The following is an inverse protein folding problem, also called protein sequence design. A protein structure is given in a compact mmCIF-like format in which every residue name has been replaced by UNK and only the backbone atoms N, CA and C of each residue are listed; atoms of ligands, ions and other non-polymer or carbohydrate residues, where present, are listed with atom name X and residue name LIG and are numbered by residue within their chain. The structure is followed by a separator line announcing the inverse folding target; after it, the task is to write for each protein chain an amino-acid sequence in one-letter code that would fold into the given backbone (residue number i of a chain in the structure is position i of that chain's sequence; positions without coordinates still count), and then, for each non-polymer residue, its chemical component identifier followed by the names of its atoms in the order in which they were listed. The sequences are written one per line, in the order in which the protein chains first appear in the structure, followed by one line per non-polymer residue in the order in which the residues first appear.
data_IF_063510664621
#
_entry.id   IF_063510664621
#
_cell.length_a   1.000
_cell.length_b   1.000
_cell.length_c   1.000
_cell.angle_alpha   90.00
_cell.angle_beta   90.00
_cell.angle_gamma   90.00
#
_symmetry.space_group_name_H-M   'P 1'
#
loop_
_entity.id
_entity.type
_entity.pdbx_description
1 polymer ?
#
# COMPACT_ATOMS: atom_id res chain seq x y z
N UNK A 1 -17.55 25.93 -17.72
CA UNK A 1 -19.29 26.36 -17.40
C UNK A 1 -19.40 27.10 -16.05
N UNK A 2 -19.96 28.01 -16.18
CA UNK A 2 -19.85 29.59 -15.69
C UNK A 2 -21.36 29.41 -14.71
N UNK A 3 -21.10 29.03 -13.85
CA UNK A 3 -22.62 29.54 -12.66
C UNK A 3 -22.25 31.11 -12.55
N UNK A 4 -23.45 31.79 -13.06
CA UNK A 4 -23.30 33.11 -12.34
C UNK A 4 -24.39 33.18 -11.47
N UNK A 5 -23.65 33.20 -9.84
CA UNK A 5 -24.43 33.16 -8.92
C UNK A 5 -24.88 34.40 -8.80
N UNK A 6 -26.87 34.82 -9.11
CA UNK A 6 -27.45 35.73 -8.78
C UNK A 6 -27.49 35.90 -7.21
N UNK A 7 -26.58 37.27 -6.93
CA UNK A 7 -26.99 37.72 -5.56
C UNK A 7 -28.13 37.64 -5.07
N UNK A 8 -28.62 37.01 -4.20
CA UNK A 8 -30.12 37.74 -3.65
C UNK A 8 -29.86 38.80 -2.84
N UNK A 9 -30.73 39.99 -2.97
CA UNK A 9 -30.80 41.14 -2.55
C UNK A 9 -31.84 40.45 -1.15
N UNK A 10 -30.66 40.10 0.00
CA UNK A 10 -31.57 40.37 1.21
C UNK A 10 -32.30 41.59 1.58
N UNK A 11 -33.48 41.75 2.01
CA UNK A 11 -34.03 43.25 1.83
C UNK A 11 -34.11 43.58 3.40
N UNK A 12 -32.79 44.69 3.30
CA UNK A 12 -32.85 45.43 4.70
C UNK A 12 -34.40 45.61 5.45
N UNK A 13 -33.89 45.83 6.92
CA UNK A 13 -35.23 45.63 7.79
C UNK A 13 -35.63 47.03 7.81
N UNK A 14 -37.00 47.21 7.38
CA UNK A 14 -37.34 49.08 7.72
C UNK A 14 -37.92 49.30 9.06
N UNK A 15 -36.44 49.98 9.59
CA UNK A 15 -35.87 50.59 9.94
C UNK A 15 -36.41 52.44 9.27
N UNK A 16 -37.60 53.03 9.88
CA UNK A 16 -38.29 54.20 9.54
C UNK A 16 -37.10 54.83 9.53
N UNK A 17 -36.82 55.75 8.44
CA UNK A 17 -36.26 56.61 8.11
C UNK A 17 -36.71 57.48 7.71
N UNK A 18 -37.33 59.33 8.26
CA UNK A 18 -38.26 59.87 7.58
C UNK A 18 -37.75 60.61 6.40
N UNK A 19 -38.14 60.49 5.03
CA UNK A 19 -37.84 61.37 4.32
C UNK A 19 -38.57 62.41 4.25
N UNK A 20 -37.66 63.30 4.29
CA UNK A 20 -38.15 65.39 4.44
C UNK A 20 -36.99 65.85 4.23
N UNK A 21 -37.43 66.29 2.70
CA UNK A 21 -36.25 67.26 2.09
C UNK A 21 -36.55 69.03 2.41
N UNK A 22 -35.46 69.23 2.24
CA UNK A 22 -34.89 70.89 1.90
C UNK A 22 -34.84 71.68 3.60
N UNK A 23 -33.48 72.01 3.82
CA UNK A 23 -33.59 73.69 4.80
C UNK A 23 -32.11 73.54 5.26
N UNK A 24 -31.22 74.63 5.04
CA UNK A 24 -29.93 74.56 5.30
C UNK A 24 -29.70 74.91 7.03
N UNK A 25 -28.96 74.26 8.01
CA UNK A 25 -28.58 74.06 9.24
C UNK A 25 -27.97 72.79 9.62
N UNK A 26 -27.17 72.23 9.68
CA UNK A 26 -26.35 72.06 10.51
C UNK A 26 -26.76 70.79 11.67
N UNK A 27 -27.22 70.05 10.85
CA UNK A 27 -27.66 68.61 11.02
C UNK A 27 -26.09 68.02 11.06
N UNK A 28 -25.86 66.90 12.47
CA UNK A 28 -25.11 66.17 12.73
C UNK A 28 -24.58 65.41 11.83
N UNK A 29 -23.53 65.53 10.34
CA UNK A 29 -24.13 64.52 9.17
C UNK A 29 -23.06 62.97 10.09
N UNK A 30 -23.60 61.71 10.16
CA UNK A 30 -23.18 61.05 10.68
C UNK A 30 -22.04 60.38 9.71
N UNK A 31 -20.77 59.59 10.19
CA UNK A 31 -20.05 59.10 8.95
C UNK A 31 -20.46 58.35 8.05
N UNK A 32 -20.24 58.59 6.75
CA UNK A 32 -20.48 57.15 5.59
C UNK A 32 -19.43 57.08 5.00
N UNK A 33 -19.23 55.58 5.02
CA UNK A 33 -17.85 54.67 4.04
C UNK A 33 -18.49 54.13 2.54
N UNK A 34 -18.11 54.80 1.65
CA UNK A 34 -18.18 54.22 0.29
C UNK A 34 -17.25 53.38 -0.02
N UNK A 35 -16.09 53.29 0.12
CA UNK A 35 -15.50 52.47 -0.64
C UNK A 35 -14.07 51.86 0.29
N UNK A 36 -13.36 50.81 -0.11
CA UNK A 36 -12.04 50.50 0.85
C UNK A 36 -10.94 50.12 -0.20
N UNK A 37 -9.99 50.70 -0.79
CA UNK A 37 -8.88 50.76 -1.75
C UNK A 37 -7.67 50.19 -0.98
N UNK A 38 -6.86 48.95 -1.44
CA UNK A 38 -7.31 48.34 -1.66
C UNK A 38 -8.68 47.56 -1.11
N UNK A 39 -9.78 46.60 -1.95
CA UNK A 39 -10.58 46.27 -1.48
C UNK A 39 -10.68 44.68 -0.77
N UNK A 40 -9.16 43.96 -0.83
CA UNK A 40 -8.47 42.64 -0.14
C UNK A 40 -7.27 43.00 0.00
N UNK A 41 -6.80 42.09 0.61
CA UNK A 41 -5.51 41.89 1.02
C UNK A 41 -5.35 40.58 2.04
N UNK A 42 -3.99 40.23 2.44
CA UNK A 42 -3.39 39.38 3.33
C UNK A 42 -3.84 38.72 4.33
N UNK A 43 -4.02 37.82 4.63
CA UNK A 43 -4.69 37.11 6.39
C UNK A 43 -4.28 37.44 7.27
N UNK A 44 -2.54 37.45 7.03
CA UNK A 44 -1.50 38.64 7.81
C UNK A 44 -1.81 40.38 8.15
N UNK A 45 -2.76 40.67 7.25
CA UNK A 45 -2.65 41.92 7.40
C UNK A 45 -1.15 42.79 7.00
N UNK A 46 -1.26 44.12 7.78
CA UNK A 46 0.01 45.23 7.49
C UNK A 46 -0.25 45.69 5.68
N UNK A 47 -0.64 45.66 5.33
CA UNK A 47 -0.93 46.61 4.06
C UNK A 47 -1.79 47.61 4.33
N UNK A 48 -1.72 48.90 3.55
CA UNK A 48 -2.26 50.18 3.46
C UNK A 48 -3.45 49.99 2.95
N UNK A 49 -4.30 50.37 3.66
CA UNK A 49 -6.15 50.35 2.93
C UNK A 49 -6.46 51.64 2.87
N UNK A 50 -6.91 52.76 2.41
CA UNK A 50 -7.44 53.59 2.01
C UNK A 50 -8.77 53.62 2.23
N UNK A 51 -9.61 54.23 3.08
CA UNK A 51 -11.13 54.17 3.02
C UNK A 51 -11.96 55.16 2.57
N UNK A 52 -12.73 55.61 1.69
CA UNK A 52 -13.49 56.75 1.14
C UNK A 52 -14.45 57.00 1.75
N UNK A 53 -15.08 58.42 1.83
CA UNK A 53 -16.39 58.36 2.47
C UNK A 53 -16.56 60.48 2.73
N UNK A 54 -17.76 60.60 3.50
CA UNK A 54 -17.74 62.05 4.19
C UNK A 54 -18.13 61.76 5.62
N UNK A 55 -17.67 62.82 5.86
CA UNK A 55 -17.83 63.02 7.69
C UNK A 55 -16.88 62.17 8.58
N UNK A 56 -15.82 61.77 8.07
CA UNK A 56 -14.66 60.93 8.32
C UNK A 56 -13.29 61.43 9.51
N UNK A 57 -13.77 63.09 9.36
CA UNK A 57 -13.00 63.87 10.03
C UNK A 57 -12.75 63.59 11.94
N UNK A 58 -11.80 63.59 12.12
CA UNK A 58 -11.55 63.07 13.74
C UNK A 58 -11.81 61.78 14.21
N UNK A 59 -11.90 61.05 12.81
CA UNK A 59 -11.93 59.25 13.17
C UNK A 59 -11.06 59.35 14.14
N UNK A 60 -11.27 57.90 15.46
CA UNK A 60 -10.80 57.90 16.56
C UNK A 60 -10.64 55.97 16.48
N UNK A 61 -11.24 55.27 15.55
CA UNK A 61 -11.10 53.73 15.53
C UNK A 61 -12.13 53.44 14.29
N UNK A 62 -11.05 52.60 13.58
CA UNK A 62 -11.41 52.09 12.65
C UNK A 62 -11.26 50.40 13.13
N UNK A 63 -12.39 49.29 11.97
CA UNK A 63 -12.37 48.04 12.79
C UNK A 63 -12.92 47.34 11.42
N UNK A 64 -11.83 46.57 11.00
CA UNK A 64 -12.15 45.05 10.46
C UNK A 64 -12.43 43.70 11.08
N UNK A 65 -14.14 43.36 10.94
CA UNK A 65 -14.24 42.33 11.32
C UNK A 65 -14.86 42.68 13.17
N UNK A 66 -14.37 43.27 13.29
CA UNK A 66 -14.17 43.73 15.04
C UNK A 66 -13.10 44.05 15.38
N UNK A 67 -12.11 44.11 14.83
CA UNK A 67 -10.28 44.11 14.93
C UNK A 67 -10.05 45.47 14.84
N UNK A 68 -9.60 46.12 15.61
CA UNK A 68 -9.41 47.74 15.19
C UNK A 68 -7.80 47.80 14.46
N UNK A 69 -7.77 48.30 13.36
CA UNK A 69 -6.94 48.69 12.63
C UNK A 69 -6.77 50.41 12.77
N UNK A 70 -5.24 50.00 12.19
CA UNK A 70 -4.29 51.17 12.42
C UNK A 70 -4.55 52.73 12.29
N UNK A 71 -4.64 53.23 12.32
CA UNK A 71 -4.85 54.78 11.64
C UNK A 71 -3.56 55.86 11.66
N UNK A 72 -3.39 55.76 10.08
CA UNK A 72 -2.28 55.97 9.51
C UNK A 72 -2.27 57.62 9.21
N UNK A 73 -3.13 58.07 8.24
CA UNK A 73 -4.21 59.49 8.19
C UNK A 73 -5.21 59.39 8.22
N UNK A 74 -6.15 60.58 8.86
CA UNK A 74 -7.47 60.99 8.14
C UNK A 74 -7.11 62.57 7.45
N UNK A 75 -7.95 63.13 6.60
CA UNK A 75 -8.14 63.51 6.01
C UNK A 75 -9.20 65.22 6.98
N UNK A 76 -8.60 66.40 7.12
CA UNK A 76 -8.99 67.10 7.90
C UNK A 76 -10.50 67.33 7.52
N UNK A 77 -10.98 67.15 6.10
CA UNK A 77 -11.75 67.61 5.73
C UNK A 77 -13.14 66.26 5.60
N UNK A 78 -12.46 65.04 5.88
CA UNK A 78 -13.52 64.29 6.24
C UNK A 78 -13.77 63.45 5.06
N UNK A 79 -13.10 62.81 4.23
CA UNK A 79 -13.21 63.02 2.75
C UNK A 79 -12.50 61.34 2.67
N UNK A 80 -11.58 60.92 3.44
CA UNK A 80 -10.79 59.39 3.68
C UNK A 80 -10.01 59.75 5.18
N UNK A 81 -9.72 58.11 5.28
CA UNK A 81 -8.90 57.62 5.96
C UNK A 81 -8.34 56.97 5.61
N UNK A 82 -6.90 57.16 5.77
CA UNK A 82 -5.68 55.60 5.64
C UNK A 82 -5.48 54.82 6.77
N UNK A 83 -5.33 53.45 6.65
CA UNK A 83 -5.67 52.57 8.15
C UNK A 83 -4.77 51.34 7.06
N UNK A 84 -3.72 50.98 8.44
CA UNK A 84 -3.51 49.33 8.20
C UNK A 84 -4.29 48.18 8.68
N UNK A 85 -4.13 47.53 7.92
CA UNK A 85 -5.50 46.06 8.00
C UNK A 85 -4.79 45.51 8.81
N UNK A 86 -5.76 45.00 10.13
CA UNK A 86 -5.04 44.52 11.20
C UNK A 86 -5.03 42.87 10.36
N UNK A 87 -4.60 41.87 10.84
CA UNK A 87 -4.23 40.55 11.00
C UNK A 87 -5.55 39.48 10.96
N UNK A 88 -6.22 39.04 10.23
CA UNK A 88 -7.79 38.44 10.37
C UNK A 88 -7.93 36.92 9.38
N UNK A 89 -8.75 36.17 10.30
CA UNK A 89 -8.97 34.53 9.31
C UNK A 89 -9.68 35.20 7.79
N UNK A 90 -9.14 33.96 6.96
CA UNK A 90 -9.44 34.38 5.24
C UNK A 90 -11.07 34.69 5.72
N UNK A 91 -11.44 35.31 4.46
CA UNK A 91 -13.06 35.88 4.14
C UNK A 91 -13.16 37.30 4.02
N UNK A 92 -14.31 37.49 4.08
CA UNK A 92 -15.01 38.71 3.51
C UNK A 92 -14.90 39.19 5.13
N UNK A 93 -15.00 40.79 5.83
CA UNK A 93 -15.65 40.68 7.12
C UNK A 93 -15.63 43.01 6.76
N UNK A 94 -16.65 42.94 7.63
CA UNK A 94 -17.16 44.48 7.04
C UNK A 94 -16.14 45.77 8.20
N UNK A 95 -15.73 46.63 7.45
CA UNK A 95 -14.79 47.83 7.87
C UNK A 95 -16.18 48.42 8.17
N UNK A 96 -15.67 49.24 9.40
CA UNK A 96 -16.62 50.35 10.22
C UNK A 96 -15.71 51.81 10.35
N UNK A 97 -15.96 52.57 10.38
CA UNK A 97 -15.16 53.92 10.97
C UNK A 97 -15.92 54.17 12.37
N UNK A 98 -15.20 54.80 13.29
CA UNK A 98 -15.89 55.56 14.30
C UNK A 98 -15.37 57.02 14.48
N UNK A 99 -16.42 58.03 14.54
CA UNK A 99 -15.98 59.30 14.81
C UNK A 99 -16.49 59.71 15.84
N UNK A 100 -16.13 61.01 16.52
CA UNK A 100 -17.33 61.80 18.10
C UNK A 100 -18.63 61.76 17.23
N UNK A 101 -18.74 61.80 16.08
CA UNK A 101 -20.37 62.33 15.66
C UNK A 101 -21.26 60.72 15.10
N UNK A 102 -20.68 59.78 15.90
CA UNK A 102 -21.01 58.19 15.11
C UNK A 102 -20.38 57.36 14.28
N UNK A 103 -20.91 56.08 14.14
CA UNK A 103 -20.03 54.66 13.24
C UNK A 103 -20.99 55.19 12.19
N UNK A 104 -19.64 54.40 11.02
CA UNK A 104 -20.33 54.60 9.87
C UNK A 104 -21.21 53.30 9.34
N UNK A 105 -21.80 53.38 8.07
CA UNK A 105 -22.13 52.00 7.43
C UNK A 105 -20.70 51.23 7.02
N UNK A 106 -21.35 49.95 7.26
CA UNK A 106 -20.11 48.83 7.02
C UNK A 106 -19.99 48.99 5.39
N UNK A 107 -18.38 48.94 4.95
CA UNK A 107 -18.08 48.58 3.65
C UNK A 107 -17.32 47.24 4.20
N UNK A 108 -16.85 46.12 2.44
CA UNK A 108 -16.80 45.26 2.52
C UNK A 108 -15.11 44.92 2.09
N UNK A 109 -14.36 43.78 2.91
CA UNK A 109 -12.80 43.96 2.89
C UNK A 109 -12.45 42.22 2.98
N UNK A 110 -11.99 42.11 1.92
CA UNK A 110 -11.73 40.12 1.92
C UNK A 110 -10.07 39.77 1.83
N UNK A 111 -10.05 38.84 3.33
CA UNK A 111 -8.73 38.62 3.68
C UNK A 111 -8.97 37.59 2.66
N UNK A 112 -7.97 37.74 1.88
CA UNK A 112 -6.82 36.07 1.12
C UNK A 112 -6.19 35.50 1.56
N UNK A 113 -5.91 34.27 1.98
CA UNK A 113 -4.61 33.37 2.30
C UNK A 113 -3.61 33.50 1.06
N UNK A 114 -2.56 33.47 1.84
CA UNK A 114 -1.32 33.09 0.79
C UNK A 114 -1.90 32.22 -0.18
N UNK A 115 -1.08 32.07 -1.11
CA UNK A 115 -0.89 30.97 -2.69
C UNK A 115 -0.24 29.79 -2.00
N UNK A 116 -0.62 28.78 -2.01
CA UNK A 116 -0.34 27.48 -1.20
C UNK A 116 0.71 27.07 -2.15
N UNK A 117 1.60 26.33 -1.94
CA UNK A 117 2.54 25.74 -2.97
C UNK A 117 2.48 24.70 -4.07
N UNK A 118 3.50 25.13 -5.15
CA UNK A 118 2.98 24.74 -6.38
C UNK A 118 4.54 23.18 -6.39
N UNK A 119 4.15 22.52 -6.61
CA UNK A 119 5.42 21.32 -7.49
C UNK A 119 5.39 20.57 -8.39
N UNK A 120 6.34 20.64 -8.99
CA UNK A 120 6.81 20.74 -10.12
C UNK A 120 7.58 18.77 -10.59
N UNK A 121 8.46 18.85 -9.38
CA UNK A 121 9.11 17.44 -10.13
C UNK A 121 9.48 16.59 -8.25
N UNK A 122 9.72 15.88 -8.29
CA UNK A 122 10.29 14.94 -7.06
C UNK A 122 11.44 14.30 -7.67
N UNK A 123 12.73 14.27 -7.26
CA UNK A 123 14.16 13.54 -8.31
C UNK A 123 14.94 13.11 -7.36
N UNK A 124 15.18 11.15 -7.09
CA UNK A 124 14.73 10.41 -7.61
C UNK A 124 13.00 10.23 -7.52
N UNK A 125 12.21 9.77 -8.25
CA UNK A 125 11.00 9.69 -7.57
C UNK A 125 10.48 8.25 -7.27
N UNK A 126 11.94 6.96 -7.28
CA UNK A 126 12.53 5.92 -6.39
C UNK A 126 13.01 5.40 -5.81
N UNK A 127 13.18 4.74 -5.15
CA UNK A 127 14.30 3.90 -4.26
C UNK A 127 14.16 3.02 -3.00
N UNK A 128 14.86 2.43 -2.63
CA UNK A 128 14.51 1.68 -1.87
C UNK A 128 13.45 1.22 -0.46
N UNK A 129 12.83 0.61 -0.25
CA UNK A 129 11.84 0.39 0.77
C UNK A 129 12.39 0.92 2.45
N UNK A 130 13.92 0.33 2.32
CA UNK A 130 14.45 0.41 3.67
C UNK A 130 14.66 2.61 3.51
N UNK A 131 14.30 3.15 2.94
CA UNK A 131 14.23 4.44 3.08
C UNK A 131 15.63 5.04 2.41
N UNK A 132 16.20 6.80 3.20
CA UNK A 132 17.17 6.82 3.11
C UNK A 132 17.88 7.72 1.57
N UNK A 133 16.46 7.82 0.60
CA UNK A 133 16.91 8.26 -0.39
C UNK A 133 16.94 9.71 -0.54
N UNK A 134 18.36 10.18 -0.82
CA UNK A 134 17.89 11.24 -0.71
C UNK A 134 17.23 12.17 -1.88
N UNK A 135 16.53 13.21 -2.24
CA UNK A 135 15.43 13.52 -2.97
C UNK A 135 15.67 15.10 -2.57
N UNK A 136 15.16 15.58 -3.92
CA UNK A 136 14.78 16.95 -4.09
C UNK A 136 13.53 17.46 -4.91
N UNK A 137 12.66 18.27 -4.12
CA UNK A 137 11.76 18.39 -5.01
C UNK A 137 11.64 19.98 -5.16
N UNK A 138 11.30 20.04 -6.37
CA UNK A 138 11.13 21.86 -7.39
C UNK A 138 9.73 22.12 -7.19
N UNK A 139 9.76 23.67 -7.01
CA UNK A 139 8.54 24.23 -6.99
C UNK A 139 7.97 25.58 -6.58
N UNK A 140 7.25 25.85 -6.17
CA UNK A 140 6.84 27.59 -5.67
C UNK A 140 6.44 27.32 -4.12
N UNK A 141 6.67 28.67 -3.45
CA UNK A 141 6.31 28.84 -2.09
C UNK A 141 6.61 27.62 -1.09
N UNK A 142 7.35 26.97 -1.69
CA UNK A 142 7.88 25.99 -0.34
C UNK A 142 8.67 26.28 1.09
N UNK A 143 8.76 27.63 1.39
CA UNK A 143 9.73 28.39 2.26
C UNK A 143 8.83 27.63 3.79
N UNK A 144 9.53 27.09 4.26
CA UNK A 144 8.64 26.49 5.62
C UNK A 144 8.24 24.86 5.64
N UNK A 145 8.45 24.39 4.58
CA UNK A 145 7.65 23.54 4.02
C UNK A 145 8.34 22.19 4.91
N UNK A 146 7.59 21.71 4.85
CA UNK A 146 7.45 19.76 5.45
C UNK A 146 7.21 18.87 4.46
N UNK A 147 7.90 17.40 4.23
CA UNK A 147 7.19 16.55 3.61
C UNK A 147 7.24 15.82 3.97
N UNK A 148 5.94 14.55 3.66
CA UNK A 148 5.47 13.08 4.09
C UNK A 148 5.23 12.11 2.56
N UNK A 149 5.78 11.26 2.74
CA UNK A 149 5.88 9.88 1.91
C UNK A 149 4.54 8.97 2.71
N UNK A 150 3.34 8.60 2.01
CA UNK A 150 2.08 7.79 2.35
C UNK A 150 2.29 8.12 4.19
N UNK A 151 2.13 9.53 4.51
CA UNK A 151 1.85 10.69 6.10
C UNK A 151 3.04 10.62 6.78
N UNK A 152 4.14 9.32 6.38
CA UNK A 152 5.27 9.39 7.15
C UNK A 152 6.19 10.63 6.76
N UNK A 153 6.82 11.51 7.91
CA UNK A 153 7.53 12.76 7.56
C UNK A 153 9.18 12.00 6.99
N UNK A 154 9.27 12.82 6.07
CA UNK A 154 10.80 12.96 5.41
C UNK A 154 11.90 13.62 6.66
N UNK A 155 13.49 13.02 6.90
CA UNK A 155 14.26 13.30 7.73
C UNK A 155 15.17 14.62 7.08
N UNK A 156 15.73 15.19 7.47
CA UNK A 156 16.94 16.04 6.85
C UNK A 156 16.46 17.35 5.88
N UNK A 157 15.28 17.43 5.98
CA UNK A 157 14.43 18.62 5.36
C UNK A 157 15.07 19.78 5.07
N UNK A 158 15.74 20.50 4.11
CA UNK A 158 15.80 21.96 4.12
C UNK A 158 15.01 22.33 2.71
N UNK A 159 15.07 23.44 2.92
CA UNK A 159 14.38 24.76 2.06
C UNK A 159 15.40 25.54 0.93
N UNK A 160 15.74 25.72 0.22
CA UNK A 160 16.78 27.41 -0.73
C UNK A 160 15.89 28.10 0.31
N UNK A 161 16.75 29.30 0.02
CA UNK A 161 16.39 30.42 0.14
C UNK A 161 15.22 31.04 -0.37
N UNK A 162 15.36 31.07 -1.65
CA UNK A 162 14.18 31.51 -2.59
C UNK A 162 13.11 30.60 -2.49
N UNK A 163 12.44 29.71 -1.52
CA UNK A 163 11.47 28.88 -1.41
C UNK A 163 11.40 28.30 -2.49
N UNK A 164 12.04 27.58 -4.15
CA UNK A 164 11.60 26.87 -5.16
C UNK A 164 12.56 25.23 -4.75
N UNK A 165 13.70 25.44 -3.90
CA UNK A 165 13.73 23.91 -3.91
C UNK A 165 14.02 23.64 -2.55
N UNK A 166 13.10 21.85 -1.96
CA UNK A 166 13.45 21.51 -0.91
C UNK A 166 14.09 19.83 -1.11
N UNK A 167 15.18 19.84 -0.13
CA UNK A 167 15.75 18.78 -0.40
C UNK A 167 15.75 17.92 0.91
N UNK A 168 15.72 16.32 1.04
CA UNK A 168 15.47 15.67 2.25
C UNK A 168 16.26 14.17 2.04
N UNK A 169 15.65 13.40 2.81
CA UNK A 169 15.82 11.35 2.87
C UNK A 169 14.38 11.12 3.13
N UNK A 170 13.95 10.35 2.38
CA UNK A 170 12.43 9.29 2.24
C UNK A 170 12.53 8.49 3.84
N UNK A 171 11.66 8.51 4.32
CA UNK A 171 11.41 7.54 5.30
C UNK A 171 11.44 6.20 4.96
N UNK A 172 11.54 5.20 5.62
CA UNK A 172 11.04 3.59 5.17
C UNK A 172 9.79 3.71 4.49
N UNK A 173 9.39 2.55 3.81
CA UNK A 173 7.86 3.14 3.11
C UNK A 173 7.50 1.04 2.83
N UNK A 174 6.21 1.28 2.60
CA UNK A 174 5.70 -0.28 1.62
C UNK A 174 6.45 -0.24 0.53
N UNK A 175 6.66 -1.24 -0.14
CA UNK A 175 6.69 -1.29 -1.76
C UNK A 175 5.45 -1.07 -2.70
N UNK A 176 5.92 -0.63 -3.68
CA UNK A 176 5.01 0.24 -4.50
C UNK A 176 4.91 1.87 -4.81
N UNK A 177 3.92 2.45 -5.22
CA UNK A 177 3.98 4.03 -5.63
C UNK A 177 3.16 4.27 -4.13
N UNK A 178 3.98 5.58 -3.39
CA UNK A 178 2.99 6.16 -2.10
C UNK A 178 2.35 7.61 -2.51
N UNK A 179 1.89 8.08 -2.01
CA UNK A 179 1.26 9.46 -1.91
C UNK A 179 2.75 10.40 -1.86
N UNK A 180 3.13 11.10 -1.53
CA UNK A 180 3.87 12.11 -0.88
C UNK A 180 3.20 14.47 -1.21
N UNK A 181 3.00 14.19 -0.07
CA UNK A 181 2.36 15.85 0.56
C UNK A 181 3.60 16.45 0.53
N UNK A 182 3.66 18.10 0.56
CA UNK A 182 3.99 18.76 0.80
C UNK A 182 3.26 19.92 1.31
N UNK A 183 3.79 20.25 2.86
CA UNK A 183 2.62 21.06 3.58
C UNK A 183 3.91 22.63 4.07
N UNK A 184 3.20 23.31 3.48
CA UNK A 184 3.90 24.88 4.26
C UNK A 184 2.87 25.62 5.00
N UNK A 185 2.94 26.67 6.02
CA UNK A 185 2.26 27.60 6.68
C UNK A 185 0.89 28.25 5.67
N UNK A 186 1.17 28.02 4.09
CA UNK A 186 0.68 28.41 3.26
C UNK A 186 -0.72 27.71 2.87
N UNK A 187 -0.61 26.41 3.14
CA UNK A 187 -1.56 24.78 2.68
C UNK A 187 0.02 23.71 2.36
N UNK A 188 -1.29 22.92 1.49
CA UNK A 188 -0.99 21.64 1.23
C UNK A 188 -0.82 21.35 0.23
N UNK A 189 0.29 20.71 -0.86
CA UNK A 189 -0.07 19.76 -2.37
C UNK A 189 0.19 18.52 -2.68
N UNK A 190 -0.35 17.97 -3.31
CA UNK A 190 0.57 16.36 -3.90
C UNK A 190 1.67 16.55 -4.53
N UNK A 191 2.38 16.10 -4.84
CA UNK A 191 3.72 15.58 -5.30
C UNK A 191 3.35 15.48 -6.53
N UNK A 192 3.14 15.46 -8.00
CA UNK A 192 3.12 14.69 -9.17
C UNK A 192 3.89 13.51 -8.92
N UNK A 193 3.21 12.39 -9.32
CA UNK A 193 3.22 10.93 -9.76
C UNK A 193 3.34 9.99 -8.37
N UNK A 194 4.29 10.76 -7.14
CA UNK A 194 4.42 10.34 -5.94
C UNK A 194 5.72 9.54 -5.97
N UNK A 195 6.23 8.88 -4.84
CA UNK A 195 7.38 8.11 -5.34
C UNK A 195 7.33 6.57 -4.86
N UNK A 196 8.19 5.56 -5.56
CA UNK A 196 7.89 4.35 -5.51
C UNK A 196 8.91 4.23 -5.40
N UNK A 197 8.44 3.16 -3.93
CA UNK A 197 9.27 2.47 -3.09
C UNK A 197 9.48 0.67 -4.06
N UNK A 198 10.63 0.86 -4.19
CA UNK A 198 11.28 -0.86 -4.62
C UNK A 198 12.13 -1.61 -3.80
N UNK A 199 11.78 -2.98 -3.35
CA UNK A 199 12.26 -3.68 -2.54
C UNK A 199 13.43 -4.72 -3.67
N UNK A 200 14.69 -5.10 -2.75
CA UNK A 200 15.43 -5.60 -3.33
C UNK A 200 15.47 -7.06 -4.42
N UNK A 201 15.90 -7.18 -5.44
CA UNK A 201 15.73 -8.24 -5.88
C UNK A 201 16.26 -9.63 -5.02
N UNK A 202 15.49 -10.66 -4.86
CA UNK A 202 15.98 -12.07 -4.06
C UNK A 202 17.17 -12.61 -4.52
N UNK A 203 17.73 -12.98 -3.92
CA UNK A 203 19.39 -14.30 -3.84
C UNK A 203 18.75 -14.91 -2.89
N UNK A 204 18.77 -16.58 -4.08
CA UNK A 204 18.78 -17.63 -3.69
C UNK A 204 19.82 -18.31 -4.03
N UNK A 205 20.57 -19.25 -2.53
CA UNK A 205 21.97 -19.30 -2.64
C UNK A 205 22.34 -21.56 -2.61
N UNK A 206 21.08 -21.65 -2.06
CA UNK A 206 20.78 -23.38 -2.25
C UNK A 206 19.54 -23.86 -1.70
N UNK A 207 18.95 -25.28 -2.13
CA UNK A 207 18.04 -25.20 -1.86
C UNK A 207 18.37 -27.26 -0.93
N UNK A 208 18.00 -27.32 0.14
CA UNK A 208 18.55 -28.56 1.22
C UNK A 208 16.77 -29.58 1.31
N UNK A 209 17.15 -30.45 1.14
CA UNK A 209 17.80 -31.46 0.69
C UNK A 209 17.44 -31.25 -0.94
N UNK A 210 18.57 -31.34 -2.08
CA UNK A 210 18.56 -30.86 -3.38
C UNK A 210 17.80 -32.23 -4.19
N UNK A 211 17.20 -32.78 -3.63
CA UNK A 211 16.00 -33.98 -4.38
C UNK A 211 15.18 -34.35 -3.71
N UNK A 212 13.87 -34.99 -4.18
CA UNK A 212 12.94 -35.96 -3.61
C UNK A 212 12.09 -36.65 -4.12
N UNK A 213 10.99 -37.12 -3.86
CA UNK A 213 10.45 -38.14 -4.84
C UNK A 213 9.62 -37.07 -5.80
N UNK A 214 9.06 -37.84 -6.62
CA UNK A 214 8.39 -37.42 -7.57
C UNK A 214 6.98 -37.23 -7.56
N UNK A 215 6.56 -37.69 -6.33
CA UNK A 215 4.99 -37.70 -5.83
C UNK A 215 4.94 -36.39 -5.13
N UNK A 216 6.04 -35.46 -4.86
CA UNK A 216 6.13 -34.27 -3.86
C UNK A 216 6.24 -34.64 -2.85
N UNK A 217 5.97 -33.46 -1.61
CA UNK A 217 5.49 -33.99 -0.16
C UNK A 217 7.20 -33.59 0.29
N UNK A 218 8.42 -33.34 -0.20
CA UNK A 218 9.54 -33.57 0.23
C UNK A 218 9.09 -31.69 1.15
N UNK A 219 10.21 -31.98 2.10
CA UNK A 219 10.70 -30.56 2.90
C UNK A 219 11.80 -29.94 2.39
N UNK A 220 11.50 -29.02 1.96
CA UNK A 220 13.02 -28.36 1.49
C UNK A 220 13.41 -27.07 2.21
N UNK A 221 14.77 -26.65 2.21
CA UNK A 221 14.78 -25.21 2.93
C UNK A 221 15.75 -24.75 1.83
N UNK A 222 15.17 -23.23 1.50
CA UNK A 222 16.56 -22.31 0.90
C UNK A 222 16.60 -21.54 1.40
N UNK A 223 18.21 -20.96 1.28
CA UNK A 223 19.07 -19.75 2.19
C UNK A 223 19.21 -18.96 0.61
N UNK A 224 18.98 -17.66 1.32
CA UNK A 224 19.68 -16.75 0.40
C UNK A 224 19.46 -15.13 1.16
N UNK A 225 18.96 -14.27 0.53
CA UNK A 225 18.44 -12.61 0.86
C UNK A 225 17.30 -12.24 0.45
N UNK A 226 16.81 -11.48 0.99
CA UNK A 226 15.84 -10.69 0.71
C UNK A 226 14.48 -11.38 0.12
N UNK A 227 14.41 -12.58 1.03
CA UNK A 227 13.01 -13.66 0.21
C UNK A 227 11.58 -13.31 1.13
N UNK A 228 11.69 -12.10 1.88
CA UNK A 228 10.24 -11.83 2.41
C UNK A 228 9.48 -11.81 1.43
N UNK A 229 7.87 -12.66 2.06
CA UNK A 229 6.92 -12.41 0.72
C UNK A 229 7.04 -13.52 -0.63
N UNK A 230 8.46 -14.55 0.03
CA UNK A 230 8.70 -15.02 -1.44
C UNK A 230 7.54 -16.53 -1.45
N UNK A 231 7.03 -16.27 -2.98
CA UNK A 231 6.64 -17.37 -3.68
C UNK A 231 7.99 -18.54 -4.47
N UNK A 232 7.44 -20.18 -4.56
CA UNK A 232 8.20 -20.60 -5.04
C UNK A 232 8.13 -21.82 -6.16
N UNK A 233 8.71 -21.76 -7.14
CA UNK A 233 8.00 -22.42 -7.91
C UNK A 233 8.59 -23.90 -8.50
N UNK A 234 8.22 -25.28 -8.81
CA UNK A 234 9.35 -26.39 -9.38
C UNK A 234 8.52 -26.51 -10.93
N UNK A 235 9.38 -26.03 -11.94
CA UNK A 235 9.34 -26.35 -13.33
C UNK A 235 7.71 -24.98 -13.05
N UNK A 236 7.58 -24.03 -12.82
CA UNK A 236 6.59 -23.50 -12.67
C UNK A 236 5.16 -23.48 -11.76
N UNK A 237 4.86 -25.07 -11.61
CA UNK A 237 4.45 -25.81 -10.88
C UNK A 237 4.55 -25.14 -9.00
N UNK A 238 3.83 -24.99 -8.48
CA UNK A 238 3.81 -23.72 -6.92
C UNK A 238 4.38 -25.22 -6.01
N UNK A 239 4.71 -24.37 -4.56
CA UNK A 239 5.30 -25.06 -3.45
C UNK A 239 4.18 -24.77 -2.62
N UNK A 240 3.97 -25.85 -1.85
CA UNK A 240 3.20 -25.56 -0.74
C UNK A 240 3.56 -25.32 0.65
N UNK A 241 3.16 -24.51 1.43
CA UNK A 241 3.78 -24.42 3.26
C UNK A 241 4.39 -23.25 3.03
N UNK A 242 5.00 -22.70 1.92
CA UNK A 242 6.38 -21.33 1.58
C UNK A 242 5.85 -20.48 3.02
N UNK A 243 6.98 -20.16 3.83
CA UNK A 243 6.81 -20.02 4.57
C UNK A 243 8.57 -19.08 4.72
N UNK A 244 9.14 -18.02 5.34
CA UNK A 244 9.99 -17.54 5.27
C UNK A 244 10.66 -17.20 7.01
N UNK A 245 11.41 -16.91 7.10
CA UNK A 245 12.13 -16.20 8.40
C UNK A 245 11.96 -15.14 8.62
N UNK A 246 12.13 -14.35 9.83
CA UNK A 246 11.64 -12.86 9.82
C UNK A 246 12.56 -11.78 9.17
N UNK A 247 14.13 -12.74 8.90
CA UNK A 247 15.43 -11.93 8.65
C UNK A 247 15.30 -12.30 7.21
N UNK A 248 14.25 -12.63 6.61
CA UNK A 248 14.49 -13.25 5.28
C UNK A 248 15.54 -13.45 4.41
N UNK A 249 16.35 -14.50 5.26
CA UNK A 249 17.44 -15.21 4.93
C UNK A 249 16.99 -16.59 4.45
N UNK A 250 16.08 -17.28 4.90
CA UNK A 250 15.41 -18.70 4.61
C UNK A 250 14.43 -18.62 4.76
N UNK A 251 13.65 -19.57 3.93
CA UNK A 251 12.02 -20.05 3.81
C UNK A 251 12.23 -21.41 3.17
N UNK A 252 10.70 -21.88 3.61
CA UNK A 252 11.06 -23.55 3.54
C UNK A 252 9.33 -23.86 3.08
N UNK A 253 9.56 -25.13 2.72
CA UNK A 253 8.18 -25.80 2.02
C UNK A 253 7.92 -26.49 1.61
N UNK A 254 7.30 -27.32 0.97
CA UNK A 254 7.08 -28.82 0.29
C UNK A 254 6.98 -28.83 -1.36
N UNK A 255 7.66 -29.55 -1.67
CA UNK A 255 7.48 -29.58 -3.06
C UNK A 255 6.48 -30.03 -3.27
N UNK A 256 6.12 -29.58 -5.01
CA UNK A 256 4.99 -30.12 -5.58
C UNK A 256 5.21 -31.65 -6.45
N UNK A 257 4.20 -32.29 -7.01
CA UNK A 257 4.73 -33.65 -7.56
C UNK A 257 5.45 -32.80 -9.02
N UNK A 258 6.06 -33.92 -9.84
CA UNK A 258 6.95 -33.65 -10.71
C UNK A 258 7.56 -34.82 -11.06
N UNK A 259 7.86 -34.67 -12.76
CA UNK A 259 8.37 -36.00 -13.46
C UNK A 259 9.84 -36.11 -13.07
N UNK A 260 10.10 -37.53 -13.32
CA UNK A 260 11.67 -37.75 -12.56
C UNK A 260 12.78 -36.93 -13.48
N UNK A 261 13.98 -36.36 -13.09
CA UNK A 261 14.76 -35.28 -13.52
C UNK A 261 14.89 -33.97 -12.83
N UNK A 262 15.80 -33.33 -13.09
CA UNK A 262 16.57 -32.26 -12.69
C UNK A 262 15.38 -31.07 -13.31
N UNK A 263 14.52 -30.06 -12.07
CA UNK A 263 13.81 -29.01 -13.10
C UNK A 263 14.69 -27.86 -12.39
N UNK A 264 14.31 -26.33 -13.10
CA UNK A 264 14.17 -25.62 -12.55
C UNK A 264 13.80 -25.12 -11.30
N UNK A 265 14.05 -24.44 -10.39
CA UNK A 265 13.59 -23.64 -9.00
C UNK A 265 13.69 -22.34 -9.17
N UNK A 266 12.50 -21.31 -9.29
CA UNK A 266 12.33 -20.10 -9.19
C UNK A 266 11.58 -19.62 -7.88
N UNK A 267 12.47 -18.82 -6.82
CA UNK A 267 12.01 -17.95 -5.64
C UNK A 267 11.36 -16.44 -6.56
N UNK A 268 10.28 -16.26 -6.13
CA UNK A 268 9.74 -14.64 -6.91
C UNK A 268 9.38 -14.11 -5.46
N UNK A 269 9.93 -12.51 -5.52
CA UNK A 269 9.20 -11.70 -3.98
C UNK A 269 9.00 -10.21 -4.77
N UNK A 270 8.65 -9.55 -4.04
CA UNK A 270 7.85 -8.32 -4.73
C UNK A 270 9.10 -7.32 -5.32
N UNK A 271 10.53 -8.06 -5.20
CA UNK A 271 11.34 -7.35 -5.17
C UNK A 271 12.09 -7.78 -6.80
N UNK A 272 11.62 -8.90 -6.95
CA UNK A 272 11.70 -9.69 -8.54
C UNK A 272 11.79 -11.25 -8.62
N UNK A 273 12.79 -11.62 -9.33
CA UNK A 273 12.55 -13.33 -9.52
C UNK A 273 14.46 -13.66 -9.24
N UNK A 274 14.77 -15.06 -8.90
CA UNK A 274 15.71 -15.66 -8.86
C UNK A 274 15.28 -17.08 -9.08
N UNK A 275 16.32 -17.96 -9.43
CA UNK A 275 16.56 -19.43 -9.99
C UNK A 275 17.48 -19.77 -8.74
N UNK A 276 16.99 -20.89 -8.11
CA UNK A 276 18.35 -21.36 -7.09
C UNK A 276 19.26 -22.29 -7.82
N UNK A 277 20.41 -21.80 -7.06
CA UNK A 277 21.67 -22.28 -8.25
C UNK A 277 21.25 -24.31 -8.17
N UNK A 278 21.61 -25.00 -9.31
CA UNK A 278 21.68 -26.00 -9.42
C UNK A 278 19.95 -26.89 -9.51
N UNK A 279 19.06 -26.15 -9.29
CA UNK A 279 17.61 -26.44 -9.44
C UNK A 279 17.25 -27.78 -8.48
N UNK A 280 16.04 -28.49 -8.67
CA UNK A 280 15.75 -29.87 -7.87
C UNK A 280 15.43 -30.74 -8.64
N UNK A 281 15.91 -32.03 -8.04
CA UNK A 281 16.21 -33.36 -8.80
C UNK A 281 14.95 -34.25 -8.73
N UNK A 282 13.93 -34.45 -9.08
CA UNK A 282 13.13 -35.63 -8.72
C UNK A 282 13.35 -36.87 -9.13
N UNK A 283 13.38 -37.84 -8.08
CA UNK A 283 13.76 -39.30 -7.92
C UNK A 283 12.37 -40.17 -8.00
N UNK A 284 12.15 -40.78 -8.70
CA UNK A 284 11.23 -41.65 -8.05
C UNK A 284 11.17 -42.69 -6.96
N UNK A 285 10.09 -43.11 -6.23
CA UNK A 285 9.98 -43.38 -5.44
C UNK A 285 11.35 -44.74 -5.05
N UNK A 286 11.74 -45.24 -3.99
CA UNK A 286 12.11 -46.26 -3.45
C UNK A 286 11.69 -47.81 -4.26
N UNK A 287 11.94 -48.70 -5.17
CA UNK A 287 10.98 -49.78 -5.26
C UNK A 287 10.55 -50.94 -4.55
N UNK A 288 9.34 -51.23 -4.20
CA UNK A 288 9.14 -52.23 -3.22
C UNK A 288 9.82 -53.32 -3.18
N UNK A 289 9.80 -53.97 -1.88
CA UNK A 289 10.31 -55.09 -2.07
C UNK A 289 9.33 -56.03 -1.39
N UNK A 290 9.22 -57.13 -1.59
CA UNK A 290 8.10 -58.27 -0.98
C UNK A 290 9.00 -59.23 -0.41
N UNK A 291 9.18 -59.45 0.69
CA UNK A 291 9.60 -60.98 1.07
C UNK A 291 8.57 -61.97 1.33
N UNK A 292 7.62 -62.19 1.82
CA UNK A 292 7.05 -63.28 2.06
C UNK A 292 5.48 -63.15 1.65
N UNK A 293 4.73 -63.95 1.64
CA UNK A 293 3.49 -64.50 1.54
C UNK A 293 2.92 -65.35 2.38
N UNK A 294 1.78 -64.76 3.32
CA UNK A 294 1.43 -65.92 4.44
C UNK A 294 -0.39 -66.26 3.96
N UNK A 295 -1.00 -67.10 3.54
CA UNK A 295 -0.22 -68.16 3.51
C UNK A 295 0.24 -68.81 2.31
N UNK A 296 1.49 -69.62 1.93
CA UNK A 296 2.07 -69.68 0.64
C UNK A 296 1.11 -70.20 -0.08
N UNK A 297 -0.18 -70.83 -0.04
CA UNK A 297 -0.92 -71.57 -0.96
C UNK A 297 -2.25 -70.95 -0.53
N UNK A 298 -3.10 -72.13 -1.40
CA UNK A 298 -4.15 -72.19 -1.06
C UNK A 298 -5.53 -72.53 -2.40
N UNK A 299 -6.79 -71.99 -2.18
CA UNK A 299 -7.64 -72.25 -3.20
C UNK A 299 -7.55 -72.01 -4.87
N UNK A 300 -7.36 -72.99 -5.68
CA UNK A 300 -7.68 -72.06 -6.65
C UNK A 300 -8.87 -71.51 -7.43
N UNK A 301 -9.93 -71.88 -6.75
CA UNK A 301 -11.09 -71.00 -6.63
C UNK A 301 -11.07 -69.29 -6.58
N UNK A 302 -9.53 -69.09 -5.91
CA UNK A 302 -9.69 -67.79 -5.26
C UNK A 302 -10.00 -67.70 -4.02
N UNK A 303 -10.13 -65.99 -3.67
CA UNK A 303 -10.75 -65.78 -2.27
C UNK A 303 -9.68 -66.16 -0.52
N UNK A 304 -8.82 -66.82 -0.85
CA UNK A 304 -8.05 -66.85 0.04
C UNK A 304 -7.62 -65.48 0.65
N UNK A 305 -7.66 -65.38 2.14
CA UNK A 305 -6.85 -64.47 2.85
C UNK A 305 -5.44 -64.27 2.41
N UNK A 306 -4.70 -63.34 2.27
CA UNK A 306 -2.95 -63.14 2.28
C UNK A 306 -2.84 -62.26 3.34
N UNK A 307 -1.39 -62.39 3.59
CA UNK A 307 -0.96 -61.09 4.24
C UNK A 307 1.06 -61.36 3.26
N UNK A 308 1.01 -60.20 2.26
CA UNK A 308 2.38 -59.98 2.11
C UNK A 308 3.36 -59.39 3.39
N UNK A 309 4.38 -59.31 3.25
CA UNK A 309 5.51 -58.64 4.30
C UNK A 309 6.23 -58.18 3.32
N UNK A 310 6.99 -56.83 3.59
CA UNK A 310 8.14 -56.59 2.42
C UNK A 310 8.18 -54.87 3.25
N UNK A 311 8.70 -54.02 2.25
CA UNK A 311 9.09 -52.45 2.75
C UNK A 311 8.61 -51.50 1.22
N UNK A 312 8.39 -50.49 1.06
CA UNK A 312 7.48 -49.65 0.35
C UNK A 312 6.21 -50.49 -0.57
N UNK A 313 5.53 -50.76 0.49
CA UNK A 313 3.79 -51.42 0.04
C UNK A 313 3.03 -50.53 -0.06
N UNK A 314 3.24 -48.95 0.51
CA UNK A 314 2.13 -48.20 0.51
C UNK A 314 1.10 -47.75 -1.02
N UNK A 315 0.38 -48.07 -1.18
CA UNK A 315 -0.68 -47.82 -2.66
C UNK A 315 0.06 -49.04 -3.61
N UNK A 316 0.08 -49.99 -2.99
CA UNK A 316 0.45 -51.29 -3.63
C UNK A 316 -0.64 -52.10 -4.64
N UNK A 317 -0.39 -52.59 -5.87
CA UNK A 317 -1.63 -53.30 -6.43
C UNK A 317 -0.77 -55.04 -6.27
N UNK A 318 -1.50 -56.00 -6.18
CA UNK A 318 -0.83 -57.11 -6.03
C UNK A 318 -1.67 -58.45 -7.32
N UNK A 319 -0.46 -58.79 -8.18
CA UNK A 319 -1.19 -59.93 -8.94
C UNK A 319 -0.80 -60.99 -8.83
N UNK A 320 -1.70 -62.31 -8.88
CA UNK A 320 -1.15 -63.71 -9.20
C UNK A 320 -1.18 -64.22 -10.92
N UNK A 321 -0.24 -64.02 -12.02
CA UNK A 321 0.38 -64.79 -13.02
C UNK A 321 -0.58 -63.48 -13.86
N UNK A 322 -0.56 -62.42 -13.23
CA UNK A 322 -0.55 -61.10 -13.82
C UNK A 322 -2.62 -61.01 -13.90
N UNK A 323 -3.54 -61.90 -13.06
CA UNK A 323 -4.85 -61.28 -12.77
C UNK A 323 -4.13 -60.70 -11.33
N UNK A 324 -5.38 -59.79 -11.04
CA UNK A 324 -5.57 -58.73 -9.84
C UNK A 324 -5.94 -59.41 -8.69
N UNK A 325 -5.20 -59.41 -7.72
CA UNK A 325 -5.83 -59.73 -6.59
C UNK A 325 -7.15 -58.32 -5.71
N UNK A 326 -8.32 -59.11 -5.05
CA UNK A 326 -9.34 -58.31 -4.54
C UNK A 326 -9.02 -57.87 -3.29
N UNK A 327 -9.38 -56.66 -2.66
CA UNK A 327 -9.24 -56.06 -1.12
C UNK A 327 -7.89 -55.70 -1.19
N UNK A 328 -6.83 -55.12 -1.84
CA UNK A 328 -5.98 -54.51 -1.39
C UNK A 328 -5.54 -53.98 -0.82
N UNK A 329 -5.00 -53.76 0.35
CA UNK A 329 -4.65 -52.81 1.00
C UNK A 329 -3.10 -52.74 2.11
N UNK A 330 -2.65 -51.64 2.07
CA UNK A 330 -1.68 -51.76 3.23
C UNK A 330 -1.73 -51.61 4.70
N UNK A 331 -0.68 -51.46 5.30
CA UNK A 331 -0.58 -51.31 6.97
C UNK A 331 -0.38 -49.93 6.40
N UNK A 332 -0.56 -49.05 7.60
CA UNK A 332 0.08 -47.30 7.72
C UNK A 332 1.75 -47.21 7.50
N UNK A 333 2.44 -48.32 8.07
CA UNK A 333 3.69 -48.33 7.91
C UNK A 333 4.27 -48.79 6.22
N UNK A 334 3.49 -49.27 5.25
CA UNK A 334 4.13 -49.57 3.86
C UNK A 334 4.67 -50.77 4.22
N UNK A 335 4.93 -51.74 5.46
CA UNK A 335 5.35 -53.03 5.38
C UNK A 335 4.59 -54.53 5.44
N UNK A 336 3.38 -53.90 4.96
CA UNK A 336 2.33 -55.57 4.90
C UNK A 336 1.18 -55.42 4.49
N UNK A 337 1.00 -56.02 3.29
CA UNK A 337 -0.32 -55.95 2.27
C UNK A 337 -1.19 -57.10 2.92
N UNK A 338 -2.50 -56.78 2.58
CA UNK A 338 -3.78 -57.76 3.23
C UNK A 338 -4.73 -58.10 2.03
N UNK A 339 -4.83 -58.75 1.60
CA UNK A 339 -6.24 -58.78 0.45
C UNK A 339 -6.79 -60.15 0.26
N UNK A 340 -7.44 -60.66 -0.79
CA UNK A 340 -7.84 -61.95 -1.83
C UNK A 340 -7.37 -62.81 -2.67
N UNK A 341 -7.24 -63.61 -3.01
CA UNK A 341 -6.42 -64.47 -4.05
C UNK A 341 -7.31 -64.59 -5.58
N UNK A 342 -6.76 -63.91 -6.57
CA UNK A 342 -8.02 -64.13 -7.75
C UNK A 342 -8.19 -66.26 -8.01
N UNK A 343 -8.91 -65.99 -8.51
CA UNK A 343 -8.87 -67.41 -9.31
C UNK A 343 -7.60 -67.98 -9.89
N UNK A 344 -7.32 -68.94 -10.26
CA UNK A 344 -6.03 -69.34 -10.72
C UNK A 344 -5.60 -70.99 -11.43
N UNK A 345 -4.76 -71.12 -12.09
CA UNK A 345 -4.79 -72.47 -12.25
C UNK A 345 -3.70 -73.23 -11.05
N UNK A 346 -3.97 -74.87 -11.04
CA UNK A 346 -3.57 -75.69 -9.95
C UNK A 346 -2.00 -75.46 -10.00
N UNK A 347 -1.17 -75.09 -9.09
CA UNK A 347 0.52 -75.10 -9.79
C UNK A 347 1.10 -73.39 -8.76
N UNK A 348 2.60 -73.69 -8.48
CA UNK A 348 2.73 -72.69 -8.58
C UNK A 348 2.39 -71.37 -9.01
N UNK A 349 2.62 -70.20 -8.96
CA UNK A 349 2.46 -68.85 -9.98
C UNK A 349 3.20 -67.67 -9.48
N UNK A 350 3.68 -66.95 -10.55
CA UNK A 350 4.51 -65.87 -9.95
C UNK A 350 3.55 -64.69 -9.14
N UNK A 351 3.74 -63.80 -8.59
CA UNK A 351 3.12 -62.57 -7.67
C UNK A 351 4.01 -62.15 -7.86
N UNK A 352 3.38 -60.33 -8.23
CA UNK A 352 3.94 -59.38 -8.56
C UNK A 352 2.99 -58.33 -7.71
N UNK A 353 4.20 -57.51 -6.97
CA UNK A 353 3.73 -56.05 -6.39
C UNK A 353 4.04 -55.29 -6.89
N UNK A 354 3.26 -54.39 -7.38
CA UNK A 354 3.53 -52.98 -8.34
C UNK A 354 3.09 -51.61 -7.07
N UNK A 355 4.37 -50.71 -6.76
CA UNK A 355 4.00 -49.56 -6.24
C UNK A 355 4.01 -48.18 -7.33
N UNK A 356 3.87 -47.07 -6.99
CA UNK A 356 4.70 -45.99 -7.92
C UNK A 356 5.83 -45.77 -7.88
N UNK A 357 6.60 -46.70 -7.08
CA UNK A 357 8.41 -47.23 -7.06
C UNK A 357 8.98 -47.83 -7.98
N UNK A 358 8.12 -48.84 -8.48
CA UNK A 358 8.05 -49.88 -9.53
C UNK A 358 7.50 -51.15 -9.54
N UNK A 359 7.94 -52.36 -10.00
CA UNK A 359 7.46 -53.67 -9.30
C UNK A 359 8.18 -54.79 -9.05
N UNK A 360 7.98 -55.49 -8.19
CA UNK A 360 8.63 -56.77 -7.53
C UNK A 360 8.00 -57.73 -7.66
N UNK A 361 8.78 -58.96 -7.42
CA UNK A 361 8.13 -60.36 -6.89
C UNK A 361 8.22 -60.60 -5.70
N UNK A 362 7.30 -61.62 -5.14
CA UNK A 362 6.77 -62.17 -4.04
C UNK A 362 8.09 -63.20 -3.72
N UNK A 363 8.87 -62.99 -2.95
CA UNK A 363 9.85 -64.76 -3.03
C UNK A 363 8.95 -65.67 -2.73
N UNK A 364 9.37 -67.11 -3.24
CA UNK A 364 8.64 -67.89 -3.52
C UNK A 364 7.28 -68.07 -4.41
N UNK A 365 6.78 -67.40 -4.70
CA UNK A 365 5.50 -67.07 -5.54
C UNK A 365 4.07 -67.67 -4.65
N UNK A 366 2.92 -68.12 -5.16
CA UNK A 366 2.30 -68.40 -4.61
C UNK A 366 1.33 -69.64 -5.10
N UNK A 367 1.04 -70.93 -4.29
CA UNK A 367 0.52 -72.19 -4.80
C UNK A 367 -0.80 -72.29 -5.06
N UNK A 368 -1.63 -72.29 -5.90
CA UNK A 368 -2.60 -73.49 -5.85
C UNK A 368 -2.97 -74.55 -6.24
N UNK A 369 -3.66 -74.71 -4.87
CA UNK A 369 -4.19 -76.48 -4.32
C UNK A 369 -5.73 -76.82 -5.02
#
# INVERSE_FOLDING_TARGET
MSAVVQQAAIAQSTGSWPDGDGGGGNWPRYPRLFEATPNSGPTMGGNTVQLTGTGLQGASLVTFGGTPATIVAVDPNGNWITVIAPPHAAGVVQIVATTPRGTSNPVYYTYVPPAGPTVTSLVPNNGPTTGNTAFAITGTGLTGATVTFNGVPATGVSVNAAGTLLTGNTPPGPVGNVPVVVTTPSGSTLVPGGFTYTAPPPVAVSISPPSGSTAGGTAFVISGSNLNGASVTFNGVPATGVSVNSAGTSLVGFTPPGAVGNVPVVVTTPGGSTTVPGGYTYTPPPPPVAVSISPPSGSAAGGTAFVISGSNLNGASVTFNGVPATGVSSNAAGTSLVGFTPPGALGNVPVVVTTPGGSTLVLGGYTYV
#
